data_IF_694953287426
#
_entry.id   IF_694953287426
#
_cell.length_a   1.000
_cell.length_b   1.000
_cell.length_c   1.000
_cell.angle_alpha   90.00
_cell.angle_beta   90.00
_cell.angle_gamma   90.00
#
_symmetry.space_group_name_H-M   'P 1'
#
loop_
_entity.id
_entity.type
_entity.pdbx_description
1 polymer ?
#
# COMPACT_ATOMS: atom_id res chain seq x y z
N UNK A 1 -17.68 13.13 6.38
CA UNK A 1 -17.26 12.43 5.52
C UNK A 1 -16.67 13.93 4.61
N UNK A 2 -15.37 14.09 4.41
CA UNK A 2 -14.49 14.99 3.56
C UNK A 2 -14.90 15.00 2.14
N UNK A 3 -15.12 15.07 1.21
CA UNK A 3 -15.04 15.84 -0.02
C UNK A 3 -13.71 15.70 -0.44
N UNK A 4 -12.81 13.98 -0.19
CA UNK A 4 -11.42 14.62 -0.63
C UNK A 4 -11.36 13.83 -2.21
N UNK A 5 -10.50 14.09 -2.52
CA UNK A 5 -9.83 13.49 -3.81
C UNK A 5 -9.40 12.18 -3.75
N UNK A 6 -9.51 11.59 -2.90
CA UNK A 6 -8.31 10.30 -1.87
C UNK A 6 -9.50 8.49 -2.24
N UNK A 7 -8.46 8.12 -2.33
CA UNK A 7 -9.01 6.44 -2.73
C UNK A 7 -7.89 5.93 -1.51
N UNK A 8 -8.44 5.24 -1.48
CA UNK A 8 -7.17 4.17 -0.09
C UNK A 8 -7.91 2.80 -1.13
N UNK A 9 -6.81 2.01 -1.34
CA UNK A 9 -7.09 0.29 -1.69
C UNK A 9 -6.18 -0.43 -0.63
N UNK A 10 -7.13 -1.23 -0.26
CA UNK A 10 -6.48 -2.43 0.96
C UNK A 10 -6.51 -3.57 0.26
N UNK A 11 -5.90 -4.16 0.12
CA UNK A 11 -5.74 -5.56 -0.78
C UNK A 11 -5.57 -6.58 0.73
N UNK A 12 -6.63 -7.43 0.95
CA UNK A 12 -6.47 -8.99 2.46
C UNK A 12 -6.38 -10.08 1.27
N UNK A 13 -5.79 -11.28 2.23
CA UNK A 13 -5.91 -12.42 2.08
C UNK A 13 -5.80 -13.16 3.49
N UNK A 14 -7.27 -13.79 3.96
CA UNK A 14 -6.50 -14.60 5.70
C UNK A 14 -6.56 -13.42 6.15
N UNK A 15 -6.95 -12.31 6.56
CA UNK A 15 -7.33 -10.91 7.44
C UNK A 15 -8.03 -11.30 8.36
N UNK A 16 -8.86 -12.37 9.10
CA UNK A 16 -9.83 -12.22 10.36
C UNK A 16 -9.57 -11.44 11.30
N UNK A 17 -8.77 -11.55 11.38
CA UNK A 17 -7.79 -11.08 13.21
C UNK A 17 -7.82 -9.34 13.07
N UNK A 18 -7.11 -9.01 11.77
CA UNK A 18 -6.84 -7.65 11.61
C UNK A 18 -7.54 -6.74 10.65
N UNK A 19 -8.48 -7.10 9.88
CA UNK A 19 -9.31 -6.43 8.97
C UNK A 19 -10.34 -5.45 9.53
N UNK A 20 -10.87 -5.57 10.32
CA UNK A 20 -11.95 -4.97 10.90
C UNK A 20 -11.32 -3.65 11.27
N UNK A 21 -10.39 -4.33 12.68
CA UNK A 21 -9.44 -3.20 13.42
C UNK A 21 -8.84 -2.27 12.12
N UNK A 22 -8.60 -2.71 10.90
CA UNK A 22 -7.62 -1.76 10.09
C UNK A 22 -8.49 -0.81 9.81
N UNK A 23 -9.54 -1.28 9.01
CA UNK A 23 -10.78 -0.67 8.23
C UNK A 23 -11.25 0.32 9.24
N UNK A 24 -11.15 -0.09 10.49
CA UNK A 24 -11.75 0.96 11.58
C UNK A 24 -11.21 2.12 11.82
N UNK A 25 -9.72 1.78 11.64
CA UNK A 25 -8.69 3.06 12.39
C UNK A 25 -8.78 3.92 11.14
N UNK A 26 -8.92 3.05 10.10
CA UNK A 26 -8.81 3.79 8.47
C UNK A 26 -9.37 5.14 8.43
N UNK A 27 -10.80 4.40 8.79
CA UNK A 27 -12.37 5.20 8.91
C UNK A 27 -12.11 6.53 9.81
N UNK A 28 -11.62 5.96 11.06
CA UNK A 28 -11.54 6.99 11.78
C UNK A 28 -10.55 8.57 11.97
N UNK A 29 -9.68 8.13 10.65
CA UNK A 29 -8.60 9.41 10.18
C UNK A 29 -9.62 10.21 9.39
N UNK A 30 -10.82 10.05 8.97
CA UNK A 30 -11.80 10.43 8.33
C UNK A 30 -11.01 11.30 6.90
N UNK A 31 -9.96 10.94 6.22
CA UNK A 31 -9.98 11.78 5.26
C UNK A 31 -9.76 11.23 3.81
N UNK A 32 -10.23 9.77 3.75
CA UNK A 32 -10.43 9.45 2.18
C UNK A 32 -11.97 9.33 2.18
N UNK A 33 -12.20 9.50 1.06
CA UNK A 33 -13.59 9.68 0.56
C UNK A 33 -14.47 8.33 -0.21
N UNK A 34 -12.90 7.51 -0.46
CA UNK A 34 -12.96 6.00 -1.36
C UNK A 34 -12.26 5.07 -0.90
N UNK A 35 -13.21 3.94 -0.10
CA UNK A 35 -11.77 2.97 0.75
C UNK A 35 -12.61 1.76 -0.58
N UNK A 36 -11.43 0.96 -0.87
CA UNK A 36 -11.55 -0.40 -2.02
C UNK A 36 -10.96 -1.78 -1.19
N UNK A 37 -11.85 -2.17 -0.92
CA UNK A 37 -11.42 -3.70 -0.09
C UNK A 37 -11.36 -4.60 -1.24
N UNK A 38 -10.07 -5.27 -1.06
CA UNK A 38 -9.78 -5.82 -2.20
C UNK A 38 -9.51 -7.44 -2.00
N UNK A 39 -10.15 -8.40 -1.95
CA UNK A 39 -10.05 -10.25 -1.42
C UNK A 39 -9.67 -10.50 -2.57
N UNK A 40 -8.61 -11.00 -1.89
CA UNK A 40 -7.94 -12.40 -2.98
C UNK A 40 -7.79 -13.36 -3.18
N UNK A 41 -9.25 -13.74 -2.56
CA UNK A 41 -10.00 -15.38 -2.22
C UNK A 41 -9.28 -15.71 -1.28
N UNK A 42 -10.10 -14.89 0.12
CA UNK A 42 -9.91 -15.60 1.69
C UNK A 42 -10.55 -16.69 1.18
N UNK A 43 -10.42 -17.45 2.39
CA UNK A 43 -10.95 -18.55 2.99
C UNK A 43 -10.99 -18.83 4.25
N UNK A 44 -10.99 -17.85 5.21
CA UNK A 44 -11.78 -17.63 6.10
C UNK A 44 -12.74 -16.51 6.59
N UNK A 45 -12.58 -15.79 7.70
CA UNK A 45 -14.32 -15.06 7.25
C UNK A 45 -14.20 -13.18 7.23
N UNK A 46 -12.43 -13.37 6.69
CA UNK A 46 -11.95 -12.02 5.76
C UNK A 46 -13.44 -11.56 4.79
N UNK A 47 -14.06 -12.08 3.92
CA UNK A 47 -14.81 -11.74 3.14
C UNK A 47 -16.27 -11.42 3.75
N UNK A 48 -16.85 -11.84 5.24
CA UNK A 48 -17.89 -11.86 5.73
C UNK A 48 -17.72 -10.63 6.64
N UNK A 49 -16.49 -9.85 7.00
CA UNK A 49 -16.13 -9.01 7.51
C UNK A 49 -16.34 -7.29 6.78
N UNK A 50 -15.49 -8.14 5.20
CA UNK A 50 -15.15 -7.26 4.05
C UNK A 50 -16.75 -6.82 4.24
N UNK A 51 -17.58 -7.66 3.96
CA UNK A 51 -19.09 -7.23 3.29
C UNK A 51 -19.90 -6.56 4.61
N UNK A 52 -19.95 -6.78 5.76
CA UNK A 52 -19.93 -6.51 6.65
C UNK A 52 -20.15 -4.66 6.88
N UNK A 53 -18.55 -4.94 6.67
CA UNK A 53 -17.88 -2.93 6.47
C UNK A 53 -18.56 -1.93 5.45
N UNK A 54 -18.71 -3.12 4.29
CA UNK A 54 -18.83 -2.35 2.39
C UNK A 54 -20.63 -1.67 3.43
N UNK A 55 -21.68 -2.74 4.28
CA UNK A 55 -22.62 -2.40 3.63
C UNK A 55 -23.06 -1.14 5.04
N UNK A 56 -22.13 -1.14 6.47
CA UNK A 56 -22.25 -0.25 6.85
C UNK A 56 -21.71 1.07 7.18
N UNK A 57 -20.64 1.38 5.53
CA UNK A 57 -19.77 2.79 5.14
C UNK A 57 -20.82 2.76 3.70
N UNK A 58 -21.14 3.47 2.84
CA UNK A 58 -21.18 3.65 1.36
C UNK A 58 -19.95 4.15 0.72
N UNK A 59 -18.67 4.48 1.61
CA UNK A 59 -17.96 4.99 0.95
C UNK A 59 -17.11 3.66 0.47
N UNK A 60 -17.11 2.41 1.25
CA UNK A 60 -16.21 1.68 1.52
C UNK A 60 -17.29 0.42 -0.01
N UNK A 61 -16.15 0.05 -1.17
CA UNK A 61 -16.33 -0.83 -2.03
C UNK A 61 -15.41 -1.79 -1.85
N UNK A 62 -16.26 -3.11 -2.20
CA UNK A 62 -15.55 -4.48 -1.52
C UNK A 62 -16.03 -5.32 -3.01
N UNK A 63 -14.19 -5.57 -3.54
CA UNK A 63 -13.90 -6.19 -4.85
C UNK A 63 -13.50 -7.67 -4.13
N UNK A 64 -14.01 -8.56 -5.25
CA UNK A 64 -13.60 -10.11 -4.72
C UNK A 64 -12.88 -10.62 -6.26
N UNK A 65 -11.75 -11.30 -5.80
CA UNK A 65 -11.12 -12.63 -6.82
C UNK A 65 -11.48 -13.71 -6.12
N UNK A 66 -11.66 -14.47 -7.38
CA UNK A 66 -12.40 -16.22 -7.01
C UNK A 66 -11.21 -16.79 -6.32
N UNK A 67 -10.22 -16.52 -6.54
CA UNK A 67 -9.16 -17.73 -6.32
C UNK A 67 -7.92 -16.63 -5.89
N UNK A 68 -7.00 -17.03 -4.93
CA UNK A 68 -5.92 -16.50 -4.58
C UNK A 68 -4.53 -15.98 -5.35
N UNK A 69 -4.59 -14.66 -5.93
CA UNK A 69 -3.49 -14.98 -7.31
C UNK A 69 -2.44 -13.98 -7.16
N UNK A 70 -2.44 -13.13 -5.57
CA UNK A 70 -1.68 -12.45 -4.68
C UNK A 70 -1.56 -10.88 -5.49
N UNK A 71 -0.73 -10.23 -4.31
CA UNK A 71 -0.86 -8.99 -3.66
C UNK A 71 -1.27 -8.11 -5.11
N UNK A 72 -0.26 -8.17 -5.94
CA UNK A 72 -0.06 -7.55 -7.31
C UNK A 72 -1.30 -7.87 -7.97
N UNK A 73 -1.78 -8.55 -8.07
CA UNK A 73 -3.48 -8.66 -8.37
C UNK A 73 -4.56 -7.95 -7.84
N UNK A 74 -4.26 -8.51 -6.59
CA UNK A 74 -5.64 -7.52 -5.70
C UNK A 74 -5.66 -5.97 -6.06
N UNK A 75 -4.05 -5.67 -5.80
CA UNK A 75 -4.12 -4.09 -6.34
C UNK A 75 -4.58 -3.82 -7.54
N UNK A 76 -4.71 -4.47 -8.51
CA UNK A 76 -4.65 -4.08 -9.97
C UNK A 76 -5.76 -4.05 -9.86
N UNK A 77 -7.19 -4.81 -9.25
CA UNK A 77 -8.43 -4.92 -9.44
C UNK A 77 -8.90 -3.54 -8.49
N UNK A 78 -8.30 -2.76 -7.63
CA UNK A 78 -8.27 -1.54 -6.64
C UNK A 78 -8.38 -0.68 -7.91
N UNK A 79 -7.21 -0.43 -8.41
CA UNK A 79 -6.50 0.34 -9.11
C UNK A 79 -8.09 0.76 -10.28
N UNK A 80 -8.51 -0.58 -10.85
CA UNK A 80 -9.30 -0.38 -11.83
C UNK A 80 -10.72 -0.25 -11.82
N UNK A 81 -10.81 0.34 -10.26
CA UNK A 81 -12.28 0.23 -9.83
C UNK A 81 -11.90 1.56 -9.46
N UNK A 82 -11.16 2.76 -8.54
CA UNK A 82 -10.68 3.74 -8.02
C UNK A 82 -11.39 5.45 -9.17
N UNK A 83 -12.20 5.85 -8.30
CA UNK A 83 -12.18 6.97 -8.78
C UNK A 83 -11.97 8.46 -9.11
N UNK A 84 -11.14 8.13 -7.54
CA UNK A 84 -10.29 9.39 -6.84
C UNK A 84 -9.41 10.09 -7.50
N UNK A 85 -8.90 11.26 -7.40
CA UNK A 85 -7.64 12.02 -8.57
C UNK A 85 -6.48 11.01 -7.79
N UNK A 86 -6.33 10.94 -6.28
CA UNK A 86 -5.06 10.16 -5.78
C UNK A 86 -5.22 8.50 -5.48
N UNK A 87 -4.49 8.07 -5.52
CA UNK A 87 -4.61 6.18 -4.87
C UNK A 87 -3.59 6.12 -4.28
N UNK A 88 -4.18 5.81 -2.55
CA UNK A 88 -3.31 4.87 -1.45
C UNK A 88 -3.65 3.87 -1.66
N UNK A 89 -2.25 3.33 -1.02
CA UNK A 89 -2.33 1.76 -0.64
C UNK A 89 -2.09 1.82 0.95
N UNK A 90 -2.85 0.60 1.83
CA UNK A 90 -2.65 0.55 3.20
C UNK A 90 -2.82 -0.92 2.96
N UNK A 91 -1.89 -1.98 3.22
CA UNK A 91 -1.91 -2.86 4.05
C UNK A 91 -2.90 -3.58 5.30
N UNK A 92 -3.77 -4.57 5.17
CA UNK A 92 -4.89 -5.04 6.16
C UNK A 92 -3.98 -5.32 7.57
N UNK A 93 -2.86 -5.64 7.26
CA UNK A 93 -2.18 -6.02 8.41
C UNK A 93 -1.51 -5.58 10.05
N UNK A 94 -2.57 -4.18 9.87
CA UNK A 94 -1.58 -3.07 11.29
C UNK A 94 -0.32 -2.99 11.42
N UNK A 95 0.73 -3.51 10.19
CA UNK A 95 2.47 -3.03 10.31
C UNK A 95 2.20 -1.34 10.23
N UNK A 96 1.24 -0.55 9.50
CA UNK A 96 1.26 0.67 8.91
C UNK A 96 0.18 1.59 9.60
N UNK A 97 0.79 2.79 10.06
CA UNK A 97 -0.66 3.62 10.49
C UNK A 97 -1.31 4.44 9.62
N UNK A 98 -2.55 4.40 9.39
CA UNK A 98 -3.58 5.06 8.33
C UNK A 98 -3.05 6.90 8.71
N UNK A 99 -2.85 7.15 9.67
CA UNK A 99 -1.99 8.68 9.57
C UNK A 99 -0.97 9.04 9.50
N UNK A 100 -0.20 8.10 8.70
CA UNK A 100 0.89 8.49 7.67
C UNK A 100 -0.07 8.29 6.66
N UNK A 101 -0.51 7.22 6.00
CA UNK A 101 -1.16 7.34 4.48
C UNK A 101 -1.65 9.12 4.00
N UNK A 102 -2.76 9.30 5.47
CA UNK A 102 -2.69 10.44 5.43
C UNK A 102 -2.43 11.44 5.18
N UNK A 103 -0.94 11.59 6.10
CA UNK A 103 -0.06 12.68 5.51
C UNK A 103 0.46 12.80 4.07
N UNK A 104 0.87 11.16 3.72
CA UNK A 104 1.13 11.13 1.93
C UNK A 104 0.17 11.65 1.63
N UNK A 105 -1.13 11.38 1.48
CA UNK A 105 -2.07 12.30 1.05
C UNK A 105 -2.25 13.98 0.36
N UNK A 106 -1.82 14.50 1.70
CA UNK A 106 -1.38 15.70 1.68
C UNK A 106 -0.47 15.87 1.22
N UNK A 107 1.39 15.38 1.17
CA UNK A 107 2.14 16.15 0.74
C UNK A 107 1.69 15.94 -0.64
N UNK A 108 1.80 14.67 -1.35
CA UNK A 108 1.19 14.69 -3.07
C UNK A 108 0.48 15.85 -3.44
N UNK A 109 -1.08 16.52 -2.73
CA UNK A 109 -1.72 17.49 -3.18
C UNK A 109 -0.75 18.77 -2.94
N UNK A 110 -0.33 19.37 -1.87
CA UNK A 110 0.25 20.57 -1.49
C UNK A 110 1.18 20.45 -2.15
N UNK A 111 2.49 20.08 -2.23
CA UNK A 111 3.74 20.07 -3.23
C UNK A 111 3.32 19.36 -4.95
N UNK A 112 1.85 19.29 -4.55
CA UNK A 112 1.80 18.95 -6.80
C UNK A 112 2.81 17.64 -6.72
N UNK A 113 2.67 17.01 -6.95
CA UNK A 113 3.63 15.49 -6.78
C UNK A 113 2.59 14.80 -7.52
N UNK A 114 3.81 13.74 -8.20
CA UNK A 114 2.95 12.60 -8.71
C UNK A 114 2.88 11.05 -8.04
N UNK A 115 4.20 11.34 -7.58
CA UNK A 115 4.33 9.71 -6.53
C UNK A 115 4.66 10.64 -5.58
N UNK A 116 4.29 9.68 -3.89
CA UNK A 116 4.79 9.89 -2.43
C UNK A 116 4.96 8.23 -2.37
N UNK A 117 5.90 8.26 -1.81
CA UNK A 117 6.21 6.89 -0.71
C UNK A 117 6.57 7.06 0.52
N UNK A 118 6.04 6.36 1.45
CA UNK A 118 6.88 6.35 2.81
C UNK A 118 7.94 5.58 2.54
N UNK A 119 8.80 6.19 3.91
CA UNK A 119 10.07 5.53 4.00
C UNK A 119 10.30 5.57 5.39
N UNK A 120 10.19 3.72 5.34
CA UNK A 120 10.86 3.57 7.09
C UNK A 120 12.06 3.77 7.23
N UNK A 121 13.32 4.52 6.67
CA UNK A 121 14.27 4.31 6.63
C UNK A 121 14.97 5.68 6.91
N UNK A 122 14.00 6.80 6.57
CA UNK A 122 14.32 8.05 7.09
C UNK A 122 14.25 8.99 8.09
N UNK A 123 14.49 9.76 8.65
CA UNK A 123 14.12 10.59 10.27
C UNK A 123 13.94 9.62 11.71
N UNK A 124 13.52 9.82 12.26
CA UNK A 124 13.88 9.45 13.75
C UNK A 124 12.33 8.93 14.26
N UNK A 125 11.95 7.90 13.21
CA UNK A 125 10.38 7.45 13.72
C UNK A 125 10.58 6.26 14.13
N UNK A 126 9.89 6.27 15.04
CA UNK A 126 9.87 4.56 15.55
C UNK A 126 9.62 3.63 14.79
N UNK A 127 10.86 2.46 14.64
CA UNK A 127 10.98 1.22 14.30
C UNK A 127 11.05 -0.12 15.28
N UNK A 128 9.67 -0.68 15.37
CA UNK A 128 10.15 -2.84 16.28
C UNK A 128 10.03 -2.77 15.20
N UNK A 129 11.14 -4.02 15.67
CA UNK A 129 10.77 -4.64 15.51
C UNK A 129 11.35 -5.43 13.63
N UNK A 130 12.64 -4.53 13.39
CA UNK A 130 13.13 -4.79 11.91
C UNK A 130 13.76 -5.72 11.83
N UNK A 131 14.03 -7.03 10.86
CA UNK A 131 15.07 -8.04 11.04
C UNK A 131 16.30 -7.19 10.27
N UNK A 132 17.28 -7.23 10.83
CA UNK A 132 18.87 -7.02 10.00
C UNK A 132 18.42 -7.71 9.14
N UNK A 133 18.55 -8.55 8.59
CA UNK A 133 18.78 -9.16 7.05
C UNK A 133 17.47 -8.59 6.37
N UNK A 134 16.16 -8.08 6.73
CA UNK A 134 15.48 -7.64 6.03
C UNK A 134 15.85 -6.18 5.60
N UNK A 135 15.96 -5.59 6.57
CA UNK A 135 16.85 -3.74 6.45
C UNK A 135 17.69 -3.90 5.39
N UNK A 136 18.92 -4.89 5.60
CA UNK A 136 20.21 -5.05 4.61
C UNK A 136 19.65 -5.33 3.21
N UNK A 137 18.95 -5.84 2.88
CA UNK A 137 18.21 -6.82 1.87
C UNK A 137 17.94 -4.95 0.79
N UNK A 138 16.65 -4.48 2.16
CA UNK A 138 15.85 -3.49 1.38
C UNK A 138 16.92 -2.75 0.65
N UNK A 139 17.85 -2.13 2.03
CA UNK A 139 18.78 -1.16 1.55
C UNK A 139 19.62 -1.39 0.27
N UNK A 140 20.00 -2.68 0.04
CA UNK A 140 20.75 -3.05 -1.52
C UNK A 140 20.19 -2.54 -2.32
N UNK A 141 18.64 -3.54 -2.28
CA UNK A 141 17.92 -2.85 -3.46
C UNK A 141 17.32 -2.12 -3.91
N UNK A 142 17.13 -0.74 -2.61
CA UNK A 142 16.76 0.53 -2.80
C UNK A 142 18.23 1.38 -3.48
N UNK A 143 19.18 0.88 -3.44
CA UNK A 143 20.49 1.68 -3.81
C UNK A 143 20.25 0.90 -5.11
N UNK A 144 20.21 0.12 -5.51
CA UNK A 144 20.52 -0.41 -6.74
C UNK A 144 19.67 0.14 -7.35
N UNK A 145 18.33 0.16 -7.49
CA UNK A 145 17.19 0.83 -8.00
C UNK A 145 17.72 2.38 -8.03
N UNK A 146 18.44 3.07 -7.09
CA UNK A 146 18.60 4.08 -7.29
C UNK A 146 19.20 4.98 -8.18
N UNK A 147 20.33 3.93 -8.45
CA UNK A 147 21.49 3.82 -9.54
C UNK A 147 20.87 3.75 -11.32
N UNK A 148 20.09 2.91 -11.18
CA UNK A 148 19.25 2.57 -12.08
C UNK A 148 18.51 3.88 -12.57
N UNK A 149 17.57 3.98 -11.76
CA UNK A 149 16.56 5.08 -12.37
C UNK A 149 17.07 6.99 -12.29
N UNK A 150 18.22 6.70 -11.73
CA UNK A 150 18.66 8.22 -11.04
C UNK A 150 17.93 9.09 -9.97
N UNK A 151 16.86 8.19 -9.51
CA UNK A 151 16.33 8.99 -8.56
C UNK A 151 16.99 8.34 -7.06
N UNK A 152 16.68 9.13 -6.13
CA UNK A 152 17.07 8.60 -4.42
C UNK A 152 16.05 7.98 -3.85
N UNK A 153 16.14 6.33 -3.63
CA UNK A 153 14.94 5.78 -3.14
C UNK A 153 15.58 5.06 -2.02
N UNK A 154 15.10 5.25 -1.05
CA UNK A 154 15.51 4.60 0.36
C UNK A 154 15.08 3.35 1.22
N UNK A 155 13.32 3.30 0.62
CA UNK A 155 12.89 2.16 0.38
C UNK A 155 11.92 1.25 -0.53
N UNK A 156 12.15 0.55 -1.19
CA UNK A 156 11.96 0.34 -2.39
C UNK A 156 10.91 -0.54 -2.09
N UNK A 157 10.46 -1.28 -1.18
CA UNK A 157 9.94 -2.49 -0.48
C UNK A 157 8.54 -1.88 0.30
N UNK A 158 8.22 -0.57 0.42
CA UNK A 158 7.74 -0.08 1.27
C UNK A 158 5.92 -0.32 0.41
N UNK A 159 4.83 -0.65 1.77
CA UNK A 159 3.59 -0.56 0.96
C UNK A 159 2.83 0.98 1.08
N UNK A 160 3.43 2.18 1.53
CA UNK A 160 2.71 2.81 1.82
C UNK A 160 2.89 3.54 0.78
N UNK A 161 2.49 3.93 -0.48
CA UNK A 161 2.56 4.35 -1.64
C UNK A 161 0.96 5.36 -2.09
N UNK A 162 1.59 6.59 -2.47
CA UNK A 162 0.36 7.65 -3.03
C UNK A 162 0.51 7.97 -4.33
N UNK A 163 -0.57 7.55 -5.16
CA UNK A 163 -0.32 8.29 -6.79
C UNK A 163 -1.20 8.76 -7.53
N UNK A 164 -0.72 9.51 -8.23
CA UNK A 164 -1.87 10.50 -9.43
C UNK A 164 -2.35 9.38 -10.01
N UNK A 165 -3.67 8.84 -10.21
CA UNK A 165 -4.30 8.40 -10.79
C UNK A 165 -3.86 8.23 -12.13
N UNK A 166 -3.43 9.24 -13.03
CA UNK A 166 -3.51 9.07 -14.36
C UNK A 166 -2.13 8.54 -14.47
N UNK A 167 -1.18 8.76 -13.74
CA UNK A 167 0.04 7.48 -14.20
C UNK A 167 -0.29 6.06 -14.32
N UNK A 168 -1.55 5.67 -13.19
CA UNK A 168 -1.74 3.99 -13.30
C UNK A 168 -2.69 4.01 -14.78
N UNK A 169 -3.21 5.18 -15.34
CA UNK A 169 -3.80 5.08 -16.51
C UNK A 169 -2.55 4.90 -17.95
N UNK A 170 -1.63 5.15 -17.45
CA UNK A 170 -0.15 5.60 -18.47
C UNK A 170 0.80 4.02 -18.62
N UNK A 171 0.66 3.22 -16.91
CA UNK A 171 1.18 2.23 -16.99
C UNK A 171 0.47 0.57 -17.40
N UNK A 172 1.63 -0.45 -17.67
CA UNK A 172 0.86 -1.66 -17.67
C UNK A 172 1.00 -2.40 -16.81
N UNK A 173 0.64 -2.56 -15.62
CA UNK A 173 1.22 -3.48 -14.18
C UNK A 173 1.09 -5.03 -14.64
N UNK A 174 2.14 -5.94 -15.03
CA UNK A 174 2.42 -7.46 -14.96
C UNK A 174 2.23 -8.45 -13.62
N UNK A 175 3.07 -7.74 -12.43
CA UNK A 175 3.16 -8.38 -11.32
C UNK A 175 2.17 -8.78 -10.59
N UNK A 176 2.19 -10.23 -10.18
CA UNK A 176 0.51 -10.73 -9.41
C UNK A 176 0.86 -10.62 -7.53
N UNK A 177 2.83 -10.77 -7.74
CA UNK A 177 3.06 -11.35 -5.90
C UNK A 177 3.23 -9.29 -5.35
N UNK A 178 4.30 -9.94 -4.19
CA UNK A 178 5.02 -8.62 -3.72
C UNK A 178 5.39 -8.54 -4.90
N UNK A 179 6.74 -8.65 -5.95
CA UNK A 179 7.15 -7.21 -6.26
C UNK A 179 6.17 -6.51 -7.13
N UNK A 180 5.18 -6.21 -7.23
CA UNK A 180 4.73 -5.21 -7.40
C UNK A 180 4.74 -3.64 -6.63
N UNK A 181 5.05 -3.99 -5.60
CA UNK A 181 6.01 -2.70 -4.93
C UNK A 181 6.70 -2.46 -5.56
N UNK A 182 7.83 -2.90 -6.63
CA UNK A 182 9.14 -2.32 -6.65
C UNK A 182 8.75 -1.98 -8.49
N UNK A 183 7.77 -2.85 -9.00
CA UNK A 183 6.86 -2.67 -10.55
C UNK A 183 6.39 -1.07 -10.54
N UNK A 184 5.71 -1.01 -9.72
CA UNK A 184 4.80 0.19 -9.80
C UNK A 184 5.81 1.26 -9.47
N UNK A 185 6.80 0.72 -8.74
CA UNK A 185 7.43 2.61 -8.49
C UNK A 185 8.57 2.64 -9.46
N UNK A 186 8.89 1.25 -10.29
CA UNK A 186 9.85 1.63 -11.67
C UNK A 186 8.88 2.50 -12.71
N UNK A 187 8.15 1.88 -12.60
CA UNK A 187 7.15 2.64 -13.80
C UNK A 187 6.27 3.39 -13.80
N UNK A 188 6.27 4.05 -12.73
CA UNK A 188 5.90 5.41 -12.29
C UNK A 188 6.67 6.63 -12.39
N UNK A 189 8.42 6.19 -11.54
CA UNK A 189 9.61 6.82 -11.91
C UNK A 189 10.07 7.02 -13.62
N UNK A 190 9.63 5.79 -14.28
CA UNK A 190 9.89 6.27 -15.70
C UNK A 190 8.88 7.09 -16.68
N UNK A 191 7.81 7.79 -15.87
CA UNK A 191 6.66 8.40 -16.23
C UNK A 191 6.71 10.17 -16.00
N UNK A 192 7.28 10.46 -14.25
CA UNK A 192 7.57 11.34 -13.75
C UNK A 192 8.59 11.54 -13.12
N UNK A 193 9.17 12.67 -13.00
CA UNK A 193 10.12 13.14 -12.24
C UNK A 193 9.86 13.94 -10.80
N UNK A 194 8.31 13.83 -10.35
CA UNK A 194 7.64 14.77 -9.47
C UNK A 194 7.16 13.40 -8.26
N UNK A 195 8.39 12.88 -7.47
CA UNK A 195 8.87 12.15 -6.67
C UNK A 195 9.12 12.48 -5.34
N UNK A 196 8.86 12.16 -4.22
CA UNK A 196 9.24 11.93 -2.80
C UNK A 196 8.96 11.23 -2.02
N UNK A 197 10.07 11.23 -1.04
CA UNK A 197 9.78 10.10 0.09
C UNK A 197 9.90 11.01 1.20
N UNK A 198 8.73 10.25 2.25
CA UNK A 198 8.82 10.92 3.27
C UNK A 198 8.41 10.36 4.73
N UNK A 199 9.06 10.02 5.81
CA UNK A 199 9.22 9.13 6.86
C UNK A 199 7.93 8.65 6.84
N UNK A 200 7.71 7.45 7.60
CA UNK A 200 6.79 6.66 8.37
C UNK A 200 7.31 6.27 9.57
N UNK A 201 6.26 5.70 10.24
CA UNK A 201 5.97 4.79 11.19
C UNK A 201 6.30 3.38 10.92
N UNK A 202 6.27 2.35 12.02
CA UNK A 202 6.10 0.69 11.16
C UNK A 202 6.09 -0.24 12.41
N UNK A 203 5.86 -0.95 12.85
CA UNK A 203 5.41 -2.35 13.58
C UNK A 203 5.34 -2.95 12.92
N UNK A 204 6.73 -4.11 12.27
CA UNK A 204 6.51 -5.38 11.84
C UNK A 204 5.83 -6.44 12.66
N UNK A 205 4.75 -7.50 12.23
CA UNK A 205 4.54 -7.99 12.85
C UNK A 205 5.73 -9.38 13.08
N UNK A 206 5.39 -10.06 13.98
CA UNK A 206 5.89 -11.68 14.28
C UNK A 206 5.70 -12.36 13.21
N UNK A 207 6.58 -14.20 13.49
CA UNK A 207 6.18 -15.00 12.52
C UNK A 207 5.31 -15.55 13.14
N UNK A 208 4.95 -15.40 14.75
CA UNK A 208 3.81 -16.14 15.16
C UNK A 208 2.14 -15.58 14.82
N UNK A 209 2.67 -13.94 14.92
CA UNK A 209 1.32 -13.34 14.48
C UNK A 209 1.19 -13.18 12.97
N UNK A 210 1.50 -13.88 12.46
CA UNK A 210 1.25 -14.15 10.77
C UNK A 210 2.08 -13.60 9.64
N UNK A 211 3.01 -13.29 9.88
CA UNK A 211 4.00 -12.14 8.83
C UNK A 211 4.15 -13.67 7.53
N UNK A 212 3.33 -13.05 6.71
CA UNK A 212 3.17 -14.08 5.07
C UNK A 212 4.41 -14.10 4.19
N UNK A 213 5.36 -12.65 4.65
CA UNK A 213 6.49 -12.65 3.20
C UNK A 213 7.74 -13.75 4.38
N UNK A 214 8.33 -14.18 2.89
CA UNK A 214 9.63 -15.08 3.17
C UNK A 214 10.54 -14.49 2.62
N UNK A 215 11.88 -14.79 2.87
CA UNK A 215 12.93 -14.12 1.95
C UNK A 215 12.92 -14.28 0.66
N UNK A 216 12.41 -15.55 0.12
CA UNK A 216 12.16 -15.94 -1.62
C UNK A 216 11.21 -14.88 -2.67
N UNK A 217 10.20 -14.19 -1.67
CA UNK A 217 8.83 -13.76 -2.22
C UNK A 217 9.72 -12.47 -3.01
N UNK A 218 11.09 -11.71 -2.57
CA UNK A 218 11.78 -11.04 -2.94
C UNK A 218 12.87 -11.24 -4.08
N UNK A 219 12.30 -12.32 -4.32
CA UNK A 219 13.35 -13.16 -5.53
C UNK A 219 12.32 -13.14 -6.92
N UNK A 220 10.94 -13.22 -6.69
CA UNK A 220 10.16 -13.65 -7.57
C UNK A 220 9.10 -12.59 -8.17
#
# INVERSE_FOLDING_TARGET
MTDSDYTVIMPFFNEENTLEIAVTNLVKEDFASEIILVNDGSNDKSYEIASSLQNKHKFIKLIESKENKGKGHALKLGINVASKKFIGVLDADLEYSPNDLKNLFKEIDINNLDIVCGSRFIGDFKRDNIYVRTYLANKFLSMFFSIIHREKVTDIATCLKVFRKTLFDSIDLKANGFSIEVEILAKTLSKSDYFKEFPISYTARSYEEGKKIKLIDGFR
#
